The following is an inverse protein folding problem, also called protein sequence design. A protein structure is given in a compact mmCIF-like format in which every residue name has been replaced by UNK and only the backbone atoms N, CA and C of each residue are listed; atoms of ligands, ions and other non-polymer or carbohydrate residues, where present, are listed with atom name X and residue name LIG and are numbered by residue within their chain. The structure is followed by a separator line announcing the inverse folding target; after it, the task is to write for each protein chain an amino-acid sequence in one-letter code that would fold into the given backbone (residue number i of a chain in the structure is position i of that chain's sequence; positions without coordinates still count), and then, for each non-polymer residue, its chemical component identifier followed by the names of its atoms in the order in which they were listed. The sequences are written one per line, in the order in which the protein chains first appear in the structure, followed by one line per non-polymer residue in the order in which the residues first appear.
data_IF_974508549153
#
_entry.id   IF_974508549153
#
_cell.length_a   1.000
_cell.length_b   1.000
_cell.length_c   1.000
_cell.angle_alpha   90.00
_cell.angle_beta   90.00
_cell.angle_gamma   90.00
#
_symmetry.space_group_name_H-M   'P 1'
#
loop_
_entity.id
_entity.type
_entity.pdbx_description
1 polymer ?
#
# COMPACT_ATOMS: atom_id res chain seq x y z
N UNK A 1 -18.57 8.59 11.59
CA UNK A 1 -17.57 8.10 12.96
C UNK A 1 -18.22 8.15 14.15
N UNK A 2 -18.81 7.93 15.34
CA UNK A 2 -19.21 8.32 16.88
C UNK A 2 -17.95 8.34 17.70
N UNK A 3 -17.36 9.79 17.26
CA UNK A 3 -16.55 10.23 18.21
C UNK A 3 -16.00 9.68 19.17
N UNK A 4 -17.19 9.64 20.20
CA UNK A 4 -16.98 9.47 21.57
C UNK A 4 -17.03 7.85 22.00
N UNK A 5 -16.84 6.94 21.07
CA UNK A 5 -16.63 5.40 21.19
C UNK A 5 -15.59 5.25 21.50
N UNK A 6 -14.34 5.35 21.16
CA UNK A 6 -12.99 5.69 21.41
C UNK A 6 -12.17 5.65 22.05
N UNK A 7 -12.45 7.34 22.67
CA UNK A 7 -12.04 7.92 23.57
C UNK A 7 -11.83 7.68 25.18
N UNK A 8 -13.11 7.02 25.17
CA UNK A 8 -13.86 6.23 26.64
C UNK A 8 -13.09 4.96 26.57
N UNK A 9 -12.33 4.34 26.01
CA UNK A 9 -12.13 2.84 26.18
C UNK A 9 -10.59 2.72 26.23
N UNK A 10 -9.80 2.65 27.69
CA UNK A 10 -8.74 2.39 28.08
C UNK A 10 -8.10 1.98 27.05
N UNK A 11 -6.88 2.10 26.37
CA UNK A 11 -5.85 1.78 25.45
C UNK A 11 -6.38 2.08 23.77
N UNK A 12 -7.33 2.88 23.65
CA UNK A 12 -7.95 3.53 22.63
C UNK A 12 -8.03 4.91 22.16
N UNK A 13 -7.51 5.45 23.42
CA UNK A 13 -6.94 7.31 23.27
C UNK A 13 -6.04 7.18 21.99
N UNK A 14 -5.75 6.99 21.53
CA UNK A 14 -4.73 7.20 20.07
C UNK A 14 -5.66 7.35 18.75
N UNK A 15 -6.95 6.28 18.78
CA UNK A 15 -7.95 6.03 17.86
C UNK A 15 -8.66 7.25 17.92
N UNK A 16 -9.09 7.38 19.54
CA UNK A 16 -9.76 8.88 19.73
C UNK A 16 -9.66 9.78 19.12
N UNK A 17 -8.04 10.14 19.54
CA UNK A 17 -7.23 11.62 18.98
C UNK A 17 -7.28 11.41 17.49
N UNK A 18 -6.92 10.17 16.78
CA UNK A 18 -6.87 9.99 15.52
C UNK A 18 -8.35 10.43 15.21
N UNK A 19 -9.34 10.15 15.48
CA UNK A 19 -10.96 10.50 15.25
C UNK A 19 -10.99 12.53 14.55
N UNK A 20 -10.31 12.88 15.57
CA UNK A 20 -10.52 14.27 16.20
C UNK A 20 -9.89 14.96 15.30
N UNK A 21 -8.41 14.57 14.90
CA UNK A 21 -7.22 14.71 13.66
C UNK A 21 -8.29 14.68 12.17
N UNK A 22 -9.23 13.52 11.97
CA UNK A 22 -9.95 12.99 10.84
C UNK A 22 -10.72 13.81 10.70
N UNK A 23 -11.32 14.26 11.80
CA UNK A 23 -13.00 15.41 11.42
C UNK A 23 -12.26 16.64 11.25
N UNK A 24 -10.77 17.23 11.36
CA UNK A 24 -10.24 18.32 11.27
C UNK A 24 -10.07 18.09 9.90
N UNK A 25 -8.79 17.78 9.93
CA UNK A 25 -8.61 17.31 7.78
C UNK A 25 -9.47 17.23 7.31
N UNK A 26 -10.39 16.50 7.34
CA UNK A 26 -11.34 16.30 6.06
C UNK A 26 -10.93 15.17 5.33
N UNK A 27 -12.30 14.80 4.81
CA UNK A 27 -12.18 13.17 4.32
C UNK A 27 -11.31 12.79 3.01
N UNK A 28 -11.00 14.20 2.13
CA UNK A 28 -10.34 13.87 0.85
C UNK A 28 -8.72 13.82 1.22
N UNK A 29 -7.68 14.43 2.26
CA UNK A 29 -6.82 14.60 3.00
C UNK A 29 -6.89 13.22 3.70
N UNK A 30 -7.77 12.76 4.33
CA UNK A 30 -7.41 11.61 4.82
C UNK A 30 -7.09 10.27 3.50
N UNK A 31 -8.03 10.39 2.28
CA UNK A 31 -8.11 9.27 2.08
C UNK A 31 -6.59 9.37 0.64
N UNK A 32 -6.60 11.06 0.32
CA UNK A 32 -5.33 11.02 -0.14
C UNK A 32 -3.81 10.30 0.65
N UNK A 33 -3.88 10.67 2.04
CA UNK A 33 -2.75 10.11 2.51
C UNK A 33 -3.23 8.48 2.55
N UNK A 34 -3.95 8.07 3.06
CA UNK A 34 -3.87 6.13 2.50
C UNK A 34 -3.73 5.75 1.20
N UNK A 35 -4.44 7.01 0.40
CA UNK A 35 -3.92 6.36 -0.97
C UNK A 35 -2.11 6.12 -1.29
N UNK A 36 -1.74 7.88 -0.66
CA UNK A 36 -0.51 7.45 -0.68
C UNK A 36 0.61 6.72 0.22
N UNK A 37 0.31 5.85 0.70
CA UNK A 37 1.06 4.76 1.24
C UNK A 37 0.94 3.06 0.41
N UNK A 38 -0.32 3.46 -0.35
CA UNK A 38 -0.27 1.78 -1.52
C UNK A 38 0.67 2.32 -2.85
N UNK A 39 0.66 0.75 -3.41
CA UNK A 39 1.38 1.24 -4.55
C UNK A 39 0.50 1.16 -5.68
N UNK A 40 -0.11 2.65 -6.59
CA UNK A 40 -0.52 2.70 -7.21
C UNK A 40 0.17 4.02 -7.80
N UNK A 41 -0.65 4.34 -9.11
CA UNK A 41 0.33 5.09 -10.38
C UNK A 41 0.07 4.60 -11.85
N UNK A 42 1.04 5.20 -12.61
CA UNK A 42 1.05 4.64 -13.48
C UNK A 42 2.38 3.41 -13.56
N UNK A 43 2.64 2.56 -14.53
CA UNK A 43 3.32 1.14 -14.60
C UNK A 43 5.00 1.83 -13.99
N UNK A 44 5.18 3.21 -14.28
CA UNK A 44 6.34 3.86 -13.68
C UNK A 44 7.05 3.63 -12.24
N UNK A 45 5.73 4.67 -12.01
CA UNK A 45 5.19 4.66 -10.63
C UNK A 45 5.00 3.52 -9.76
N UNK A 46 4.49 2.24 -10.15
CA UNK A 46 4.48 1.16 -9.49
C UNK A 46 5.96 0.93 -9.17
N UNK A 47 6.22 0.53 -10.63
CA UNK A 47 7.81 -0.19 -10.63
C UNK A 47 8.69 0.41 -9.39
N UNK A 48 9.04 1.70 -9.84
CA UNK A 48 9.63 2.90 -8.13
C UNK A 48 9.34 2.40 -6.95
N UNK A 49 8.40 2.31 -6.89
CA UNK A 49 7.31 1.67 -5.23
C UNK A 49 7.91 0.89 -4.80
N UNK A 50 7.92 -0.19 -5.87
CA UNK A 50 8.18 -1.87 -5.35
C UNK A 50 9.70 -1.55 -4.91
N UNK A 51 10.61 -1.20 -6.15
CA UNK A 51 12.01 -0.56 -5.90
C UNK A 51 12.17 -0.61 -4.61
N UNK A 52 11.87 1.01 -3.92
CA UNK A 52 11.78 1.33 -3.42
C UNK A 52 11.90 0.54 -1.87
N UNK A 53 10.18 -0.36 -1.92
CA UNK A 53 9.93 -1.01 -0.50
C UNK A 53 10.76 -2.14 -0.73
N UNK A 54 11.66 -2.72 -1.63
CA UNK A 54 12.45 -3.64 -1.37
C UNK A 54 13.57 -3.22 -1.07
N UNK A 55 14.03 -2.17 -1.18
CA UNK A 55 15.61 -1.51 -0.92
C UNK A 55 15.56 -1.64 0.66
N UNK A 56 14.44 -1.60 1.54
CA UNK A 56 14.32 -1.15 3.00
C UNK A 56 14.02 -2.41 3.89
N UNK A 57 13.13 -3.30 3.13
CA UNK A 57 12.74 -4.54 3.52
C UNK A 57 13.50 -6.04 3.07
N UNK A 58 13.94 -5.95 1.52
CA UNK A 58 14.76 -6.98 1.35
C UNK A 58 14.14 -7.82 0.72
N UNK A 59 13.18 -7.27 0.28
CA UNK A 59 11.85 -8.66 -0.14
C UNK A 59 12.09 -9.21 -1.85
N UNK A 60 11.83 -10.73 -1.92
CA UNK A 60 12.03 -11.06 -3.23
C UNK A 60 10.03 -11.42 -3.95
N UNK A 61 9.62 -11.04 -2.94
CA UNK A 61 8.13 -11.72 -3.28
C UNK A 61 7.34 -9.92 -2.73
N UNK A 62 6.45 -10.13 -4.37
CA UNK A 62 5.33 -8.72 -4.15
C UNK A 62 4.39 -10.00 -4.39
N UNK A 63 3.22 -9.38 -3.17
CA UNK A 63 1.77 -9.60 -3.63
C UNK A 63 0.65 -8.69 -3.86
N UNK A 64 0.01 -8.90 -5.17
CA UNK A 64 -0.32 -7.57 -5.65
C UNK A 64 -1.68 -7.42 -5.09
N UNK A 65 -2.46 -6.36 -4.87
CA UNK A 65 -4.02 -6.77 -4.92
C UNK A 65 -4.72 -5.67 -6.08
N UNK A 66 -5.27 -6.49 -6.99
CA UNK A 66 -5.96 -5.82 -8.39
C UNK A 66 -7.23 -5.41 -7.79
N UNK A 67 -8.03 -5.81 -6.68
CA UNK A 67 -9.64 -5.49 -6.68
C UNK A 67 -9.57 -5.44 -5.68
N UNK A 68 -10.52 -4.32 -5.12
CA UNK A 68 -10.59 -3.93 -3.50
C UNK A 68 -12.28 -3.26 -3.70
N UNK A 69 -13.15 -2.84 -2.43
CA UNK A 69 -14.35 -3.13 -2.58
C UNK A 69 -15.07 -3.02 -3.55
N UNK A 70 -16.07 -2.30 -3.68
CA UNK A 70 -17.36 -2.90 -5.28
C UNK A 70 -16.31 -2.24 -6.57
N UNK A 71 -15.21 -2.59 -6.88
CA UNK A 71 -14.46 -2.36 -7.87
C UNK A 71 -15.18 -3.13 -8.80
N UNK A 72 -15.21 -2.61 -10.38
CA UNK A 72 -16.07 -3.12 -11.16
C UNK A 72 -15.17 -4.27 -12.02
N UNK A 73 -15.20 -5.43 -12.28
CA UNK A 73 -14.00 -6.70 -12.92
C UNK A 73 -13.11 -6.03 -13.71
N UNK A 74 -13.79 -5.96 -14.78
CA UNK A 74 -12.98 -5.57 -15.78
C UNK A 74 -12.29 -4.22 -15.70
N UNK A 75 -12.56 -3.04 -14.65
CA UNK A 75 -11.05 -2.60 -14.24
C UNK A 75 -10.26 -3.25 -13.74
N UNK A 76 -10.38 -3.95 -12.48
CA UNK A 76 -9.44 -4.91 -11.90
C UNK A 76 -8.72 -5.60 -12.92
N UNK A 77 -9.21 -6.36 -14.28
CA UNK A 77 -8.69 -7.06 -14.85
C UNK A 77 -7.73 -5.98 -15.52
N UNK A 78 -8.25 -5.02 -16.45
CA UNK A 78 -7.04 -3.95 -16.89
C UNK A 78 -6.05 -3.86 -16.40
N UNK A 79 -6.06 -3.48 -15.01
CA UNK A 79 -5.09 -2.81 -14.53
C UNK A 79 -4.30 -4.32 -13.96
N UNK A 80 -4.41 -5.31 -14.00
CA UNK A 80 -3.63 -6.28 -13.89
C UNK A 80 -3.08 -6.82 -14.85
N UNK A 81 -3.68 -6.71 -15.91
CA UNK A 81 -2.99 -7.15 -17.07
C UNK A 81 -2.27 -6.08 -17.76
N UNK A 82 -2.16 -4.54 -17.11
CA UNK A 82 -1.06 -3.91 -17.80
C UNK A 82 -0.28 -3.73 -16.52
N UNK A 83 0.03 -4.48 -15.05
CA UNK A 83 0.76 -4.33 -14.79
C UNK A 83 1.82 -5.90 -14.86
N UNK A 84 0.72 -6.55 -14.87
CA UNK A 84 1.36 -7.87 -15.66
C UNK A 84 2.49 -7.53 -17.42
N UNK A 85 1.92 -6.79 -17.75
CA UNK A 85 3.07 -6.33 -19.12
C UNK A 85 3.61 -5.49 -19.21
N UNK A 86 3.81 -4.41 -17.89
CA UNK A 86 4.87 -3.87 -18.12
C UNK A 86 5.37 -3.58 -16.89
N UNK A 87 4.87 -4.10 -15.76
CA UNK A 87 5.83 -3.73 -14.66
C UNK A 87 6.41 -5.25 -14.09
N UNK A 88 5.98 -6.52 -14.32
CA UNK A 88 6.18 -7.71 -14.10
C UNK A 88 7.40 -8.36 -14.25
N UNK A 89 7.64 -8.03 -15.61
CA UNK A 89 8.81 -8.43 -16.28
C UNK A 89 10.25 -7.61 -16.16
N UNK A 90 9.97 -6.26 -15.39
CA UNK A 90 10.71 -5.38 -15.28
C UNK A 90 11.50 -5.40 -13.46
N UNK A 91 10.36 -6.04 -12.78
CA UNK A 91 10.62 -6.86 -11.54
C UNK A 91 11.00 -8.25 -11.44
N UNK A 92 10.94 -9.03 -12.46
CA UNK A 92 11.66 -10.13 -12.47
C UNK A 92 13.15 -10.34 -13.02
N UNK A 93 13.69 -9.18 -13.65
CA UNK A 93 14.90 -9.05 -13.65
C UNK A 93 15.71 -8.51 -12.81
N UNK A 94 15.46 -8.31 -11.64
CA UNK A 94 16.02 -7.95 -10.56
C UNK A 94 16.86 -9.29 -9.79
N UNK A 95 17.80 -8.35 -9.15
CA UNK A 95 18.85 -9.81 -9.20
C UNK A 95 17.99 -10.17 -7.44
N UNK A 96 18.16 -11.65 -6.64
CA UNK A 96 17.89 -12.19 -5.69
C UNK A 96 18.36 -11.09 -4.56
N UNK A 97 17.35 -10.84 -3.45
CA UNK A 97 18.07 -9.98 -2.50
C UNK A 97 19.34 -10.89 -1.76
N UNK A 98 20.22 -10.12 -1.59
CA UNK A 98 21.62 -11.48 -0.64
C UNK A 98 21.06 -11.58 0.37
N UNK A 99 20.89 -13.19 0.93
CA UNK A 99 20.23 -13.81 1.77
C UNK A 99 22.12 -13.83 2.73
N UNK A 100 21.47 -13.52 3.77
CA UNK A 100 22.74 -13.21 4.58
C UNK A 100 23.04 -14.97 5.02
N UNK A 101 24.10 -15.83 4.20
CA UNK A 101 24.26 -16.89 4.70
C UNK A 101 25.56 -17.07 5.54
N UNK A 102 25.85 -16.02 6.25
CA UNK A 102 27.01 -16.13 7.09
C UNK A 102 26.96 -15.59 8.48
N UNK A 103 25.98 -16.27 9.21
CA UNK A 103 25.48 -16.10 10.47
C UNK A 103 25.57 -17.67 10.94
N UNK A 104 26.76 -18.55 10.80
CA UNK A 104 27.00 -19.93 11.45
C UNK A 104 27.65 -19.04 12.87
#
# INVERSE_FOLDING_TARGET
MNQDYFKKRKGYEYYGDMSDVINDVGRDAIAEMFMSLQVWGTPEQCYQKIVDIRSKIGNNGFNGVFSYADMPFDMAEDSFKLFSKEVLPRLKELPDVETVKDVA
#
